data_IF_811999324213
#
_entry.id   IF_811999324213
#
_cell.length_a   1.000
_cell.length_b   1.000
_cell.length_c   1.000
_cell.angle_alpha   90.00
_cell.angle_beta   90.00
_cell.angle_gamma   90.00
#
_symmetry.space_group_name_H-M   'P 1'
#
loop_
_entity.id
_entity.type
_entity.pdbx_description
1 polymer ?
#
# COMPACT_ATOMS: atom_id res chain seq x y z
N UNK A 1 21.44 17.79 -8.79
CA UNK A 1 21.62 18.76 -9.34
C UNK A 1 22.64 19.81 -9.99
N UNK A 2 23.26 19.23 -11.11
CA UNK A 2 24.45 19.73 -11.91
C UNK A 2 24.31 21.12 -12.41
N UNK A 3 24.72 22.68 -11.71
CA UNK A 3 24.54 23.81 -12.69
C UNK A 3 25.62 24.18 -13.21
N UNK A 4 26.00 24.02 -14.10
CA UNK A 4 26.79 25.07 -15.25
C UNK A 4 26.67 26.44 -15.29
N UNK A 5 27.40 27.05 -14.47
CA UNK A 5 27.17 28.56 -15.26
C UNK A 5 28.22 28.90 -16.00
N UNK A 6 27.94 29.42 -17.34
CA UNK A 6 28.67 30.37 -18.26
C UNK A 6 28.54 31.90 -18.16
N UNK A 7 29.43 32.53 -18.63
CA UNK A 7 29.67 33.78 -18.70
C UNK A 7 28.79 34.59 -19.00
N UNK A 8 27.28 34.02 -19.98
CA UNK A 8 26.71 34.63 -20.34
C UNK A 8 25.23 35.08 -20.17
N UNK A 9 25.31 34.51 -18.85
CA UNK A 9 24.27 35.03 -17.96
C UNK A 9 23.08 33.75 -17.88
N UNK A 10 23.53 32.82 -18.85
CA UNK A 10 22.55 31.52 -19.05
C UNK A 10 22.53 30.54 -18.13
N UNK A 11 21.08 29.99 -18.01
CA UNK A 11 21.21 28.96 -16.67
C UNK A 11 20.69 27.77 -17.31
N UNK A 12 21.02 26.56 -17.90
CA UNK A 12 21.04 25.72 -17.84
C UNK A 12 20.26 24.49 -16.52
N UNK A 13 18.93 23.87 -16.90
CA UNK A 13 18.25 23.73 -16.18
C UNK A 13 17.85 21.63 -17.06
N UNK A 14 18.49 20.35 -16.54
CA UNK A 14 18.27 19.59 -16.88
C UNK A 14 17.30 18.81 -16.20
N UNK A 15 16.04 18.61 -16.34
CA UNK A 15 14.73 18.02 -15.47
C UNK A 15 14.94 16.62 -16.24
N UNK A 16 15.08 15.67 -15.61
CA UNK A 16 14.59 14.21 -15.83
C UNK A 16 13.72 13.78 -15.09
N UNK A 17 12.16 13.34 -16.13
CA UNK A 17 11.36 12.69 -15.78
C UNK A 17 11.12 11.39 -16.47
N UNK A 18 11.34 10.43 -16.23
CA UNK A 18 11.37 8.98 -16.72
C UNK A 18 10.06 8.75 -15.88
N UNK A 19 9.04 8.49 -16.91
CA UNK A 19 7.47 7.96 -16.52
C UNK A 19 7.14 7.19 -17.42
N UNK A 20 7.20 6.01 -16.63
CA UNK A 20 6.36 4.52 -17.53
C UNK A 20 5.12 4.38 -17.52
N UNK A 21 4.30 4.48 -18.58
CA UNK A 21 2.75 4.77 -18.39
C UNK A 21 2.52 3.50 -19.31
N UNK A 22 1.86 2.67 -18.68
CA UNK A 22 1.61 1.23 -19.12
C UNK A 22 0.22 1.19 -20.01
N UNK A 23 -0.13 1.15 -21.17
CA UNK A 23 -1.72 1.34 -21.64
C UNK A 23 -1.70 -0.23 -22.00
N UNK A 24 -2.77 -0.32 -21.75
CA UNK A 24 -3.27 -2.07 -22.37
C UNK A 24 -4.90 -1.72 -23.12
N UNK A 25 -4.45 -1.94 -24.55
CA UNK A 25 -5.54 -2.04 -25.69
C UNK A 25 -6.06 -3.19 -25.49
N UNK A 26 -7.26 -2.89 -25.77
CA UNK A 26 -8.09 -4.42 -26.04
C UNK A 26 -7.83 -5.72 -26.61
N UNK A 27 -6.95 -5.81 -27.46
CA UNK A 27 -6.61 -6.68 -27.93
C UNK A 27 -5.03 -7.76 -27.00
N UNK A 28 -5.09 -7.28 -25.60
CA UNK A 28 -4.41 -8.25 -24.90
C UNK A 28 -2.92 -8.19 -25.08
N UNK A 29 -2.18 -7.31 -25.98
CA UNK A 29 -0.54 -6.95 -26.34
C UNK A 29 -0.33 -5.68 -25.11
N UNK A 30 0.46 -5.89 -24.29
CA UNK A 30 1.64 -4.66 -23.51
C UNK A 30 2.18 -4.39 -24.47
N UNK A 31 2.19 -3.07 -24.94
CA UNK A 31 2.88 -2.07 -25.30
C UNK A 31 3.63 -1.04 -24.23
N UNK A 32 4.94 -1.38 -24.21
CA UNK A 32 5.52 -0.24 -23.42
C UNK A 32 6.11 0.66 -24.50
N UNK A 33 5.39 1.78 -23.93
CA UNK A 33 5.80 2.99 -24.43
C UNK A 33 6.91 3.70 -23.91
N UNK A 34 8.53 3.92 -24.27
CA UNK A 34 9.49 4.77 -23.84
C UNK A 34 9.29 6.27 -24.15
N UNK A 35 8.13 7.03 -23.21
CA UNK A 35 8.37 8.31 -23.27
C UNK A 35 9.17 9.58 -22.92
N UNK A 36 10.85 9.52 -23.01
CA UNK A 36 11.64 10.50 -22.41
C UNK A 36 11.03 11.93 -22.95
N UNK A 37 11.06 12.50 -22.25
CA UNK A 37 10.81 13.65 -22.00
C UNK A 37 12.11 14.51 -21.87
N UNK A 38 13.01 14.98 -23.04
CA UNK A 38 14.27 15.90 -22.32
C UNK A 38 13.70 17.56 -22.08
N UNK A 39 12.78 17.77 -20.86
CA UNK A 39 12.76 19.34 -21.77
C UNK A 39 14.25 20.14 -21.52
N UNK A 40 14.57 21.05 -22.44
CA UNK A 40 15.44 22.06 -22.67
C UNK A 40 14.98 23.29 -22.30
N UNK A 41 14.90 23.40 -21.24
CA UNK A 41 14.73 25.36 -20.65
C UNK A 41 15.43 26.13 -21.13
N UNK A 42 15.71 26.60 -22.35
CA UNK A 42 16.52 28.01 -22.44
C UNK A 42 15.98 29.38 -22.30
N UNK A 43 16.53 30.01 -20.96
CA UNK A 43 15.73 31.39 -20.73
C UNK A 43 16.51 32.46 -21.52
N UNK A 44 15.74 33.38 -22.25
CA UNK A 44 16.67 34.22 -23.18
C UNK A 44 16.35 35.64 -22.30
N UNK A 45 17.21 36.17 -21.80
CA UNK A 45 16.50 37.33 -21.05
C UNK A 45 17.07 38.26 -21.73
N UNK A 46 16.62 38.66 -22.92
CA UNK A 46 16.87 40.02 -23.85
C UNK A 46 16.40 41.28 -23.21
N UNK A 47 17.21 42.15 -22.92
CA UNK A 47 17.49 43.80 -22.77
C UNK A 47 16.37 44.14 -21.73
N UNK A 48 16.46 45.78 -20.93
CA UNK A 48 15.95 46.05 -20.10
C UNK A 48 14.73 46.75 -20.58
N UNK A 49 13.82 46.68 -21.80
CA UNK A 49 13.12 46.84 -22.43
C UNK A 49 12.33 46.07 -23.43
N UNK A 50 12.08 45.11 -23.10
CA UNK A 50 11.08 43.94 -23.58
C UNK A 50 10.75 43.58 -22.16
N UNK A 51 8.80 43.40 -22.58
CA UNK A 51 8.29 42.56 -21.70
C UNK A 51 9.17 41.14 -21.05
N UNK A 52 8.64 40.79 -19.83
CA UNK A 52 9.17 40.29 -19.31
C UNK A 52 8.69 39.06 -19.38
N UNK A 53 8.88 38.06 -21.07
CA UNK A 53 8.08 37.07 -21.22
C UNK A 53 9.05 35.24 -21.27
N UNK A 54 8.99 35.09 -20.52
CA UNK A 54 9.53 33.29 -20.54
C UNK A 54 9.70 32.60 -21.75
N UNK A 55 10.84 32.72 -22.99
CA UNK A 55 10.39 31.68 -23.71
C UNK A 55 11.06 30.58 -23.26
N UNK A 56 10.31 29.12 -23.59
CA UNK A 56 10.79 28.00 -23.33
C UNK A 56 10.83 27.51 -24.41
N UNK A 57 12.37 26.99 -24.75
CA UNK A 57 12.42 26.14 -26.26
C UNK A 57 12.18 24.52 -25.77
N UNK A 58 11.12 23.97 -25.91
CA UNK A 58 11.00 22.45 -25.57
C UNK A 58 11.52 21.88 -26.35
N UNK A 59 12.67 20.88 -26.49
CA UNK A 59 12.98 20.22 -27.69
C UNK A 59 12.35 18.21 -27.40
N UNK A 60 11.92 17.97 -28.14
CA UNK A 60 11.01 16.50 -27.82
C UNK A 60 12.06 15.73 -28.91
N UNK A 61 12.70 14.22 -28.30
CA UNK A 61 13.44 13.63 -29.35
C UNK A 61 12.22 12.45 -28.46
N UNK A 62 12.00 12.03 -30.06
CA UNK A 62 11.46 10.47 -30.21
C UNK A 62 12.20 9.55 -30.91
N UNK A 63 12.52 8.72 -29.76
CA UNK A 63 13.90 7.49 -30.26
C UNK A 63 12.49 6.07 -30.34
N UNK A 64 12.73 5.67 -31.47
CA UNK A 64 12.40 4.16 -32.20
C UNK A 64 10.39 4.07 -31.78
N UNK A 65 10.06 4.39 -32.52
CA UNK A 65 8.22 4.30 -33.08
C UNK A 65 8.57 3.14 -34.24
N UNK A 66 8.94 1.71 -33.38
CA UNK A 66 8.83 0.56 -34.77
C UNK A 66 7.77 0.11 -34.57
N UNK A 67 6.87 0.32 -35.27
CA UNK A 67 5.45 -0.33 -35.45
C UNK A 67 5.03 0.81 -36.58
N UNK A 68 4.93 -0.32 -38.04
CA UNK A 68 3.78 -0.12 -38.84
C UNK A 68 3.36 1.43 -39.82
N UNK A 69 4.74 1.73 -40.39
CA UNK A 69 4.76 2.35 -41.71
C UNK A 69 5.90 1.84 -42.67
N UNK A 70 5.80 1.44 -43.81
CA UNK A 70 6.93 1.63 -44.41
C UNK A 70 6.96 3.21 -44.55
N UNK A 71 8.36 3.73 -44.89
CA UNK A 71 8.19 5.35 -45.64
C UNK A 71 8.14 6.56 -44.51
N UNK A 72 8.52 6.93 -43.72
CA UNK A 72 9.17 7.84 -43.43
C UNK A 72 10.26 8.41 -43.04
N UNK A 73 11.35 9.57 -43.71
CA UNK A 73 12.45 9.60 -43.65
C UNK A 73 13.37 9.69 -42.26
N UNK A 74 14.38 9.28 -41.97
CA UNK A 74 15.83 8.75 -40.78
C UNK A 74 15.58 10.29 -40.36
N UNK A 75 14.82 11.77 -40.38
CA UNK A 75 15.38 12.37 -39.73
C UNK A 75 14.51 12.87 -38.21
N UNK A 76 15.19 13.28 -37.73
CA UNK A 76 14.54 13.59 -35.76
C UNK A 76 13.45 14.88 -36.31
N UNK A 77 12.20 14.71 -36.22
CA UNK A 77 11.52 16.09 -36.31
C UNK A 77 11.37 16.81 -34.71
N UNK A 78 12.39 17.77 -35.13
CA UNK A 78 12.58 18.75 -33.79
C UNK A 78 11.42 19.56 -34.39
N UNK A 79 10.35 19.38 -33.31
CA UNK A 79 9.48 20.20 -33.15
C UNK A 79 9.68 21.47 -32.36
N UNK A 80 9.73 22.59 -32.65
CA UNK A 80 10.34 23.86 -31.73
C UNK A 80 8.81 24.24 -31.18
N UNK A 81 8.36 24.78 -30.28
CA UNK A 81 7.44 25.25 -29.58
C UNK A 81 8.18 26.29 -29.18
N UNK A 82 7.59 27.48 -29.34
CA UNK A 82 8.06 28.92 -28.68
C UNK A 82 6.89 28.97 -27.85
N UNK A 83 6.89 28.52 -26.33
CA UNK A 83 6.06 29.24 -25.39
C UNK A 83 6.16 30.15 -24.92
N UNK A 84 5.74 31.24 -25.27
CA UNK A 84 5.93 32.66 -24.64
C UNK A 84 4.43 32.78 -23.52
N UNK A 85 5.35 32.74 -22.10
CA UNK A 85 4.23 32.68 -20.78
C UNK A 85 4.79 33.92 -20.33
N UNK A 86 3.92 34.29 -19.70
CA UNK A 86 3.94 35.43 -18.53
C UNK A 86 4.67 34.84 -17.18
N UNK A 87 5.90 35.51 -17.01
CA UNK A 87 5.84 35.46 -15.75
C UNK A 87 5.00 35.00 -14.53
N UNK A 88 3.96 36.22 -14.47
CA UNK A 88 3.25 36.51 -13.50
C UNK A 88 2.22 34.85 -13.60
N UNK A 89 2.11 34.88 -14.75
CA UNK A 89 1.15 33.28 -15.16
C UNK A 89 1.63 32.28 -14.78
N UNK A 90 3.37 31.92 -14.89
CA UNK A 90 3.92 30.86 -14.62
C UNK A 90 3.91 30.49 -12.79
N UNK A 91 4.26 31.46 -12.23
CA UNK A 91 3.87 32.08 -10.94
C UNK A 91 2.66 31.59 -9.95
N UNK A 92 1.88 32.24 -10.47
CA UNK A 92 0.28 32.05 -10.08
C UNK A 92 0.61 30.41 -10.09
N UNK A 93 0.59 29.37 -11.38
CA UNK A 93 0.30 28.02 -11.64
C UNK A 93 1.26 27.48 -10.80
N UNK A 94 2.16 27.95 -10.46
CA UNK A 94 3.41 27.11 -9.15
C UNK A 94 2.57 26.87 -7.79
N UNK A 95 1.77 28.67 -7.43
CA UNK A 95 1.47 29.06 -6.52
C UNK A 95 0.29 27.74 -5.97
N UNK A 96 -0.62 27.82 -7.33
CA UNK A 96 -1.87 27.22 -7.26
C UNK A 96 -1.81 25.35 -7.40
N UNK A 97 -0.38 24.97 -7.99
CA UNK A 97 -0.22 23.55 -7.63
C UNK A 97 0.21 23.46 -6.62
N UNK A 98 1.53 24.41 -6.15
CA UNK A 98 1.32 24.02 -4.32
C UNK A 98 0.13 24.20 -3.46
N UNK A 99 -0.47 25.07 -3.39
CA UNK A 99 -1.77 25.18 -2.64
C UNK A 99 -2.21 24.03 -3.17
N UNK A 100 -2.85 23.07 -3.82
CA UNK A 100 -3.20 22.30 -4.38
C UNK A 100 -2.57 20.76 -3.61
N UNK A 101 -1.25 20.53 -3.81
CA UNK A 101 -0.99 19.86 -3.25
C UNK A 101 -0.72 19.70 -1.31
N UNK A 102 -1.01 20.89 -1.08
CA UNK A 102 -0.91 21.48 0.17
C UNK A 102 -2.49 20.86 0.84
N UNK A 103 -3.16 21.69 0.47
CA UNK A 103 -4.61 21.85 1.09
C UNK A 103 -5.30 20.27 0.66
N UNK A 104 -4.53 19.68 -0.50
CA UNK A 104 -4.64 18.02 -0.67
C UNK A 104 -3.89 17.18 0.48
N UNK A 105 -2.76 17.69 0.70
CA UNK A 105 -1.89 16.87 2.05
C UNK A 105 -2.86 17.00 3.55
N UNK A 106 -3.21 17.92 3.58
CA UNK A 106 -4.15 18.95 4.79
C UNK A 106 -5.45 17.62 5.00
N UNK A 107 -5.98 18.23 3.71
CA UNK A 107 -6.78 17.05 3.68
C UNK A 107 -7.26 15.55 4.05
N UNK A 108 -5.35 14.83 3.60
CA UNK A 108 -5.95 13.78 3.45
C UNK A 108 -5.33 13.52 5.24
N UNK A 109 -4.81 14.46 5.56
CA UNK A 109 -4.40 14.35 7.53
C UNK A 109 -5.82 14.32 7.91
N UNK A 110 -6.17 15.12 7.81
CA UNK A 110 -7.85 15.56 7.87
C UNK A 110 -8.78 14.28 8.31
N UNK A 111 -8.80 13.59 6.98
CA UNK A 111 -9.38 12.67 6.64
C UNK A 111 -9.12 11.36 7.67
N UNK A 112 -7.61 11.03 7.47
CA UNK A 112 -7.36 10.12 7.67
C UNK A 112 -7.55 9.92 9.73
N UNK A 113 -7.56 10.95 9.78
CA UNK A 113 -7.67 11.78 11.40
C UNK A 113 -9.17 11.60 12.12
N UNK A 114 -10.12 12.18 11.09
CA UNK A 114 -11.53 12.90 11.83
C UNK A 114 -12.16 12.06 10.72
N UNK A 115 -12.13 11.51 9.63
CA UNK A 115 -12.90 10.43 9.04
C UNK A 115 -13.09 9.23 9.05
N UNK A 116 -13.24 8.76 10.12
CA UNK A 116 -13.70 7.19 10.07
C UNK A 116 -14.71 7.17 9.20
N UNK A 117 -14.39 6.63 8.29
CA UNK A 117 -15.39 5.87 7.36
C UNK A 117 -16.69 4.69 7.82
N UNK A 118 -18.04 5.29 8.20
CA UNK A 118 -18.44 4.94 9.06
C UNK A 118 -18.67 3.04 8.41
N UNK A 119 -18.84 1.78 9.42
CA UNK A 119 -19.18 0.61 9.03
C UNK A 119 -20.68 0.55 8.12
N UNK A 120 -20.90 -0.16 7.20
CA UNK A 120 -21.76 -0.65 7.00
C UNK A 120 -22.48 -0.47 8.18
N UNK A 121 -24.00 -0.34 8.14
CA UNK A 121 -24.96 -0.02 8.98
C UNK A 121 -26.10 -1.18 8.99
N UNK A 122 -26.43 -1.39 7.55
CA UNK A 122 -27.30 -2.41 7.52
C UNK A 122 -27.18 -3.97 7.63
N UNK A 123 -25.76 -4.26 8.70
CA UNK A 123 -25.43 -5.71 9.15
C UNK A 123 -26.20 -5.98 10.14
N UNK A 124 -26.59 -7.42 10.41
CA UNK A 124 -26.46 -8.45 11.70
C UNK A 124 -26.15 -8.31 12.03
N UNK A 125 -26.24 -7.03 13.61
CA UNK A 125 -24.98 -7.06 14.75
C UNK A 125 -23.89 -8.40 15.41
N UNK A 126 -22.75 -8.38 15.55
CA UNK A 126 -22.32 -9.19 15.66
C UNK A 126 -21.71 -9.08 17.33
N UNK A 127 -22.12 -10.22 17.85
CA UNK A 127 -21.55 -9.73 19.77
C UNK A 127 -19.70 -9.94 19.21
N UNK A 128 -19.45 -9.34 20.54
CA UNK A 128 -17.88 -8.95 20.61
C UNK A 128 -17.07 -10.86 20.88
N UNK A 129 -17.79 -11.69 21.38
CA UNK A 129 -17.49 -13.10 21.68
C UNK A 129 -18.45 -13.87 21.45
N UNK A 130 -18.54 -14.88 20.71
CA UNK A 130 -19.49 -16.11 20.12
C UNK A 130 -19.52 -17.06 20.50
N UNK A 131 -19.41 -18.24 21.05
CA UNK A 131 -19.57 -19.30 21.11
C UNK A 131 -20.05 -20.22 20.02
N UNK A 132 -19.67 -20.93 18.56
CA UNK A 132 -19.35 -21.00 17.54
C UNK A 132 -20.36 -22.84 17.75
N UNK A 133 -19.46 -23.37 18.21
CA UNK A 133 -19.15 -24.68 18.43
C UNK A 133 -18.82 -25.51 20.04
N UNK A 134 -18.77 -26.35 20.27
CA UNK A 134 -17.72 -27.00 21.87
C UNK A 134 -16.24 -26.98 21.44
N UNK A 135 -16.01 -26.15 20.49
CA UNK A 135 -14.24 -26.30 20.44
C UNK A 135 -13.77 -24.86 19.31
N UNK A 136 -14.70 -24.03 18.86
CA UNK A 136 -14.77 -22.67 18.76
C UNK A 136 -15.45 -21.88 19.27
N UNK A 137 -14.89 -21.00 19.50
CA UNK A 137 -15.14 -19.57 20.00
C UNK A 137 -14.92 -18.21 18.95
N UNK A 138 -15.60 -17.46 18.18
CA UNK A 138 -15.33 -16.06 17.46
C UNK A 138 -14.79 -15.21 18.61
N UNK A 139 -13.58 -14.40 18.17
CA UNK A 139 -13.48 -12.80 18.73
C UNK A 139 -13.96 -12.21 18.12
N UNK A 140 -14.05 -10.38 18.10
CA UNK A 140 -14.37 -9.76 17.75
C UNK A 140 -13.36 -8.76 17.67
N UNK A 141 -12.04 -8.65 16.22
CA UNK A 141 -10.53 -8.29 16.59
C UNK A 141 -11.28 -6.22 17.10
N UNK A 142 -12.50 -5.72 17.19
CA UNK A 142 -12.85 -4.32 17.99
C UNK A 142 -12.25 -3.43 16.66
N UNK A 143 -12.56 -3.88 15.68
CA UNK A 143 -11.65 -3.29 14.41
C UNK A 143 -13.00 -2.62 13.92
N UNK A 144 -13.92 -1.77 13.82
CA UNK A 144 -14.80 -1.71 12.40
C UNK A 144 -14.25 -0.67 11.53
N UNK A 145 -14.96 -0.92 10.25
CA UNK A 145 -14.45 -0.35 9.09
C UNK A 145 -14.89 -1.06 7.66
N UNK A 146 -14.37 -0.11 6.95
CA UNK A 146 -15.06 0.06 5.54
C UNK A 146 -14.77 -1.30 4.94
N UNK A 147 -13.59 -2.02 5.29
CA UNK A 147 -13.17 -3.19 5.05
C UNK A 147 -13.24 -4.40 5.66
N UNK A 148 -13.13 -3.72 7.46
CA UNK A 148 -13.23 -4.93 8.42
C UNK A 148 -14.52 -4.90 8.82
N UNK A 149 -15.64 -4.54 8.02
CA UNK A 149 -17.05 -4.96 8.55
C UNK A 149 -17.04 -4.15 9.72
N UNK A 150 -17.63 -5.23 10.18
CA UNK A 150 -17.87 -5.08 12.19
C UNK A 150 -16.45 -5.21 12.92
N UNK A 151 -15.64 -5.44 12.36
CA UNK A 151 -14.40 -6.00 12.77
C UNK A 151 -13.71 -7.62 12.30
N UNK A 152 -12.34 -7.14 12.31
CA UNK A 152 -11.88 -8.94 11.95
C UNK A 152 -12.52 -10.03 12.86
N UNK A 153 -13.08 -11.26 12.06
CA UNK A 153 -13.12 -11.98 12.79
C UNK A 153 -12.16 -13.00 13.52
N UNK A 154 -11.41 -13.23 14.83
CA UNK A 154 -10.62 -14.13 15.07
C UNK A 154 -11.63 -15.17 15.88
N UNK A 155 -10.66 -16.96 15.95
CA UNK A 155 -10.93 -17.75 16.13
C UNK A 155 -10.04 -18.72 17.03
N UNK A 156 -10.52 -18.77 18.71
CA UNK A 156 -9.99 -19.42 19.65
C UNK A 156 -10.75 -21.46 19.25
N UNK A 157 -9.81 -21.75 18.74
CA UNK A 157 -9.66 -23.10 18.48
C UNK A 157 -9.32 -24.16 19.42
N UNK A 158 -10.16 -24.92 20.30
CA UNK A 158 -9.64 -26.02 21.19
C UNK A 158 -10.82 -26.50 22.18
N UNK A 159 -10.25 -27.64 22.41
CA UNK A 159 -11.56 -27.63 23.83
C UNK A 159 -11.07 -27.96 25.16
N UNK A 160 -9.86 -28.03 25.79
CA UNK A 160 -9.20 -27.31 26.59
C UNK A 160 -8.77 -26.61 27.28
N UNK A 161 -7.77 -26.19 27.85
CA UNK A 161 -7.35 -24.94 28.66
C UNK A 161 -6.17 -24.60 27.31
N UNK A 162 -5.70 -24.84 26.23
CA UNK A 162 -4.72 -24.82 25.37
C UNK A 162 -5.43 -24.56 23.80
N UNK A 163 -5.53 -23.58 23.55
CA UNK A 163 -6.29 -22.96 22.37
C UNK A 163 -5.15 -22.68 21.36
N UNK A 164 -5.66 -22.90 19.91
CA UNK A 164 -5.13 -21.90 18.89
C UNK A 164 -5.78 -20.42 19.01
N UNK A 165 -5.10 -19.54 18.20
CA UNK A 165 -5.53 -18.37 17.95
C UNK A 165 -5.28 -18.44 16.26
N UNK A 166 -6.83 -18.23 15.33
CA UNK A 166 -6.85 -17.72 14.45
C UNK A 166 -6.89 -16.48 13.51
N UNK A 167 -5.91 -15.16 13.53
CA UNK A 167 -5.59 -13.80 12.85
C UNK A 167 -5.77 -13.31 14.29
N UNK A 168 -5.19 -12.11 13.96
CA UNK A 168 -4.60 -11.22 15.53
C UNK A 168 -5.65 -10.09 16.07
N UNK A 169 -6.27 -9.57 14.75
CA UNK A 169 -6.59 -8.28 14.66
C UNK A 169 -5.70 -6.97 13.83
N UNK A 170 -6.17 -6.04 14.03
CA UNK A 170 -4.74 -5.06 13.69
C UNK A 170 -4.16 -4.23 15.01
N UNK A 171 -3.26 -4.22 14.92
CA UNK A 171 -1.77 -3.86 15.89
C UNK A 171 -2.65 -2.65 16.97
N UNK A 172 -2.03 -2.48 18.25
CA UNK A 172 -2.40 -1.50 19.69
C UNK A 172 -3.73 -1.95 19.69
N UNK A 173 -4.69 -2.90 19.74
CA UNK A 173 -6.50 -2.76 20.11
C UNK A 173 -5.76 -3.43 21.54
N UNK A 174 -5.89 -2.67 22.22
CA UNK A 174 -6.56 -2.94 23.81
C UNK A 174 -7.56 -3.74 23.82
N UNK A 175 -8.35 -3.25 23.45
CA UNK A 175 -10.07 -3.67 23.23
C UNK A 175 -10.04 -5.01 23.04
N UNK A 176 -9.38 -5.50 21.89
CA UNK A 176 -9.46 -6.67 21.77
C UNK A 176 -8.71 -7.42 22.58
N UNK A 177 -7.60 -7.30 22.91
CA UNK A 177 -6.80 -8.39 24.03
C UNK A 177 -7.57 -8.45 25.25
N UNK A 178 -8.56 -7.47 25.65
CA UNK A 178 -9.31 -7.46 26.91
C UNK A 178 -10.27 -8.61 26.19
N UNK A 179 -11.20 -8.48 25.00
CA UNK A 179 -11.74 -9.34 25.02
C UNK A 179 -11.65 -10.99 24.38
N UNK A 180 -9.75 -11.28 23.97
CA UNK A 180 -9.59 -12.38 23.96
C UNK A 180 -9.47 -12.87 25.81
N UNK A 181 -8.74 -12.22 26.73
CA UNK A 181 -8.55 -12.69 27.45
C UNK A 181 -9.90 -12.70 28.42
N UNK A 182 -10.99 -11.99 28.29
CA UNK A 182 -12.72 -12.64 28.67
C UNK A 182 -12.89 -14.07 28.20
N UNK A 183 -12.91 -14.22 26.71
CA UNK A 183 -13.12 -15.67 25.97
C UNK A 183 -12.05 -16.41 26.56
N UNK A 184 -11.13 -16.28 26.65
CA UNK A 184 -9.74 -17.26 27.01
C UNK A 184 -10.06 -17.59 28.43
N UNK A 185 -10.11 -16.97 29.55
CA UNK A 185 -10.29 -17.43 30.84
C UNK A 185 -8.92 -17.94 31.53
N UNK A 186 -8.88 -19.38 32.07
CA UNK A 186 -7.65 -19.81 32.53
C UNK A 186 -7.25 -20.41 31.31
N UNK A 187 -7.46 -20.78 29.74
CA UNK A 187 -6.38 -21.22 29.20
C UNK A 187 -5.58 -20.31 28.59
N UNK A 188 -4.50 -21.19 27.87
CA UNK A 188 -3.33 -20.84 27.48
C UNK A 188 -3.53 -20.27 25.57
N UNK A 189 -2.93 -19.49 24.83
CA UNK A 189 -2.42 -19.57 23.06
C UNK A 189 -1.65 -20.30 23.16
N UNK A 190 -1.60 -21.77 22.39
CA UNK A 190 -0.46 -22.41 22.05
C UNK A 190 0.44 -21.91 20.48
N UNK A 191 -1.08 -21.35 19.87
CA UNK A 191 0.00 -20.64 18.57
C UNK A 191 -0.61 -19.80 17.55
N UNK A 192 -0.65 -18.82 17.17
CA UNK A 192 -1.31 -17.98 16.43
C UNK A 192 -1.21 -18.11 14.77
N UNK A 193 -2.31 -18.94 14.03
CA UNK A 193 -2.21 -18.75 12.51
C UNK A 193 -2.75 -17.77 11.80
N UNK A 194 -1.92 -16.93 11.11
CA UNK A 194 -2.46 -15.98 10.55
C UNK A 194 -2.83 -16.68 9.11
N UNK A 195 -3.99 -15.69 8.92
CA UNK A 195 -4.57 -16.51 7.26
C UNK A 195 -4.06 -15.51 5.91
N UNK A 196 -3.72 -14.41 5.52
CA UNK A 196 -2.67 -13.78 4.76
C UNK A 196 -2.47 -13.02 5.16
N UNK A 197 -1.64 -11.94 4.22
CA UNK A 197 -0.89 -10.84 4.97
C UNK A 197 -1.17 -9.57 5.32
N UNK A 198 -2.91 -9.32 5.06
CA UNK A 198 -3.01 -8.04 5.28
C UNK A 198 -3.52 -7.91 6.95
N UNK A 199 -3.03 -6.20 7.14
CA UNK A 199 -2.47 -5.78 8.36
C UNK A 199 -3.40 -5.91 9.47
N UNK A 200 -5.08 -5.75 9.27
CA UNK A 200 -5.95 -6.45 10.12
C UNK A 200 -6.23 -7.61 10.43
N UNK A 201 -5.39 -8.52 9.81
CA UNK A 201 -5.34 -10.24 10.65
C UNK A 201 -3.89 -10.51 11.21
N UNK A 202 -2.82 -9.58 10.83
CA UNK A 202 -1.58 -9.89 11.30
C UNK A 202 -0.59 -8.70 12.26
N UNK A 203 -1.18 -7.51 12.11
CA UNK A 203 -0.80 -6.60 12.90
C UNK A 203 -1.02 -6.63 14.99
N UNK A 204 -2.41 -7.59 15.28
CA UNK A 204 -2.16 -7.85 16.75
C UNK A 204 -1.06 -8.92 16.74
N UNK A 205 -1.04 -9.64 16.33
CA UNK A 205 0.75 -10.83 16.53
C UNK A 205 1.24 -10.34 17.74
N UNK A 206 2.43 -9.21 17.70
CA UNK A 206 3.35 -8.53 18.55
C UNK A 206 2.52 -8.71 19.87
N UNK A 207 1.18 -7.83 20.04
CA UNK A 207 0.22 -7.53 21.12
C UNK A 207 -0.29 -8.70 21.95
N UNK A 208 -0.67 -9.65 21.13
CA UNK A 208 -0.74 -11.44 21.82
C UNK A 208 0.36 -11.81 22.09
N UNK A 209 1.33 -11.76 21.43
CA UNK A 209 2.18 -12.22 22.15
C UNK A 209 3.25 -12.00 23.61
N UNK A 210 2.97 -10.46 23.54
CA UNK A 210 3.43 -9.61 24.75
C UNK A 210 2.14 -10.05 26.02
N UNK A 211 1.25 -10.07 25.66
CA UNK A 211 -0.40 -10.74 26.85
C UNK A 211 -0.43 -12.06 27.16
N UNK A 212 -0.34 -13.12 25.96
CA UNK A 212 -0.44 -14.06 26.57
C UNK A 212 0.66 -15.27 26.28
N UNK A 213 0.72 -16.35 27.07
CA UNK A 213 1.50 -17.36 27.14
C UNK A 213 1.08 -18.89 26.41
N UNK A 214 1.50 -19.48 25.58
CA UNK A 214 1.77 -21.10 25.88
C UNK A 214 1.35 -21.74 27.43
N UNK A 215 0.90 -22.97 27.39
CA UNK A 215 0.94 -23.83 28.26
C UNK A 215 2.62 -23.99 28.86
N UNK A 216 4.11 -23.89 28.32
CA UNK A 216 4.90 -23.82 28.86
C UNK A 216 5.51 -22.48 29.37
N UNK A 217 4.62 -21.23 29.46
CA UNK A 217 5.23 -20.26 29.38
C UNK A 217 6.31 -19.61 28.65
N UNK A 218 5.88 -19.66 27.41
CA UNK A 218 6.84 -18.85 26.33
C UNK A 218 5.85 -18.03 25.50
N UNK A 219 6.32 -16.95 24.62
CA UNK A 219 5.60 -16.76 23.66
C UNK A 219 4.82 -17.54 23.22
N UNK A 220 3.11 -17.14 22.35
CA UNK A 220 3.00 -18.21 21.21
C UNK A 220 3.47 -18.03 20.00
N UNK A 221 3.98 -18.70 19.40
CA UNK A 221 4.06 -18.94 18.04
C UNK A 221 3.32 -18.17 16.71
N UNK A 222 3.88 -17.21 15.68
CA UNK A 222 3.30 -17.01 14.89
C UNK A 222 3.39 -17.66 13.74
N UNK A 223 2.47 -18.80 13.29
CA UNK A 223 2.43 -19.22 12.28
C UNK A 223 1.68 -18.84 11.23
N UNK A 224 2.40 -18.96 9.57
CA UNK A 224 1.71 -18.46 8.20
C UNK A 224 2.30 -19.14 7.09
N UNK A 225 1.81 -19.43 5.97
CA UNK A 225 2.22 -19.54 4.66
C UNK A 225 3.13 -19.07 3.70
N UNK A 226 4.21 -19.40 3.51
CA UNK A 226 5.17 -18.40 2.99
C UNK A 226 4.68 -17.86 1.83
N UNK A 227 4.73 -17.18 1.30
CA UNK A 227 4.68 -16.38 0.16
C UNK A 227 6.00 -16.40 -0.63
N UNK A 228 5.41 -16.47 -2.22
CA UNK A 228 6.82 -17.04 -3.42
C UNK A 228 7.47 -15.69 -2.90
N UNK A 229 6.80 -14.49 -3.14
CA UNK A 229 7.12 -13.30 -3.45
C UNK A 229 7.37 -12.27 -2.01
N UNK A 230 7.16 -12.42 -0.76
CA UNK A 230 7.55 -11.51 0.30
C UNK A 230 9.33 -12.56 0.63
N UNK A 231 9.91 -11.33 1.73
CA UNK A 231 10.99 -11.47 2.63
C UNK A 231 9.96 -12.27 3.13
N UNK A 232 11.30 -13.29 4.25
CA UNK A 232 10.78 -14.13 5.62
C UNK A 232 10.71 -12.85 6.51
N UNK A 233 9.70 -12.93 7.20
CA UNK A 233 9.28 -11.59 8.27
C UNK A 233 10.04 -12.14 9.59
N UNK A 234 10.71 -11.86 10.46
CA UNK A 234 11.49 -12.24 11.17
C UNK A 234 10.50 -12.68 12.74
N UNK A 235 10.74 -13.97 13.09
CA UNK A 235 9.52 -14.27 14.12
C UNK A 235 8.42 -14.88 13.80
N UNK A 236 7.83 -14.75 12.61
CA UNK A 236 7.30 -16.04 12.08
C UNK A 236 7.84 -16.91 11.52
N UNK A 237 6.75 -18.21 11.82
CA UNK A 237 7.06 -19.48 11.49
C UNK A 237 6.38 -20.05 10.19
N UNK A 238 7.43 -20.70 9.39
CA UNK A 238 6.82 -20.62 7.86
C UNK A 238 6.27 -22.17 7.59
N UNK A 239 5.08 -22.50 7.44
CA UNK A 239 4.20 -23.40 7.19
C UNK A 239 3.88 -23.76 5.30
N UNK A 240 3.94 -24.64 5.16
CA UNK A 240 3.65 -25.51 4.35
C UNK A 240 1.92 -25.91 3.55
N UNK A 241 1.79 -26.26 2.43
CA UNK A 241 0.47 -26.83 2.32
C UNK A 241 0.25 -27.97 2.91
N UNK A 242 -1.12 -27.94 3.61
CA UNK A 242 -0.80 -30.17 3.95
C UNK A 242 -0.05 -30.06 5.68
N UNK A 243 0.49 -28.96 6.00
CA UNK A 243 0.91 -28.71 7.55
C UNK A 243 -0.50 -28.96 8.13
N UNK A 244 -0.26 -29.83 9.62
CA UNK A 244 -1.30 -30.22 10.39
C UNK A 244 -0.70 -29.28 11.48
N UNK A 245 -2.05 -28.94 12.19
CA UNK A 245 -1.50 -28.14 13.73
C UNK A 245 -2.73 -29.54 14.05
N UNK A 246 -2.48 -30.27 15.67
CA UNK A 246 -2.74 -31.06 16.20
C UNK A 246 -3.32 -30.24 17.95
N UNK A 247 -4.47 -30.08 18.38
CA UNK A 247 -4.51 -29.46 19.51
C UNK A 247 -5.86 -30.15 20.10
N UNK A 248 -5.78 -30.77 21.19
CA UNK A 248 -6.96 -31.32 21.98
C UNK A 248 -8.18 -32.38 20.99
N UNK A 249 -7.29 -33.09 20.64
CA UNK A 249 -8.07 -34.20 19.77
C UNK A 249 -9.02 -33.21 18.48
N UNK A 250 -8.47 -31.95 18.10
CA UNK A 250 -8.31 -31.14 16.57
C UNK A 250 -8.04 -31.52 15.91
N UNK A 251 -7.69 -31.27 14.73
CA UNK A 251 -6.45 -31.47 13.50
C UNK A 251 -7.48 -30.32 12.78
N UNK A 252 -6.15 -29.06 12.95
CA UNK A 252 -6.50 -27.87 11.60
C UNK A 252 -5.19 -28.67 10.48
N UNK A 253 -5.99 -28.86 8.83
CA UNK A 253 -4.60 -28.83 8.13
C UNK A 253 -5.30 -27.31 7.27
N UNK A 254 -3.38 -27.21 6.93
CA UNK A 254 -3.45 -25.90 5.91
C UNK A 254 -3.61 -25.94 4.56
N UNK A 255 -4.40 -25.02 4.32
CA UNK A 255 -5.23 -25.54 2.98
C UNK A 255 -4.67 -24.44 1.92
N UNK A 256 -3.76 -24.53 1.25
CA UNK A 256 -3.37 -23.09 0.15
C UNK A 256 -4.54 -22.40 -0.63
N UNK A 257 -4.97 -21.04 -0.89
CA UNK A 257 -6.17 -20.59 -1.35
C UNK A 257 -5.70 -19.44 -2.11
N UNK A 258 -4.21 -19.50 -2.70
CA UNK A 258 -3.60 -18.80 -3.30
C UNK A 258 -4.36 -17.76 -4.70
N UNK A 259 -5.57 -18.30 -4.95
CA UNK A 259 -6.60 -17.24 -5.32
C UNK A 259 -6.88 -15.64 -4.55
N UNK A 260 -6.54 -15.77 -3.35
CA UNK A 260 -7.20 -14.47 -3.06
C UNK A 260 -5.84 -13.14 -2.53
N UNK A 261 -4.83 -13.83 -1.75
CA UNK A 261 -3.35 -13.23 -1.47
C UNK A 261 -2.34 -14.06 -1.09
#
# INVERSE_FOLDING_TARGET
MRNYSLEDGSFYFTWFHDRQDEFRQQSGRVVKFHLTFQLYGVVINEGRDSPHILRVKVSVKLEKLNFFLREVSSTPAICIFDISMDWWTLLRRYIDFVCTCFTGYIYFLYTKRFTKRKPRDDLTPLDDITQISQTITRVLGQNPGPFTLQGTNTYLIGKGNKKLLIDAGEANNMRYISKIQEALGEATIEGIICTHWHYDHTGGCPLVQEYFTTSGGEKPKVYKMKHIRNKNVEGCYYVDEGYVFRQDGLTLKVIDCRNKC
#
